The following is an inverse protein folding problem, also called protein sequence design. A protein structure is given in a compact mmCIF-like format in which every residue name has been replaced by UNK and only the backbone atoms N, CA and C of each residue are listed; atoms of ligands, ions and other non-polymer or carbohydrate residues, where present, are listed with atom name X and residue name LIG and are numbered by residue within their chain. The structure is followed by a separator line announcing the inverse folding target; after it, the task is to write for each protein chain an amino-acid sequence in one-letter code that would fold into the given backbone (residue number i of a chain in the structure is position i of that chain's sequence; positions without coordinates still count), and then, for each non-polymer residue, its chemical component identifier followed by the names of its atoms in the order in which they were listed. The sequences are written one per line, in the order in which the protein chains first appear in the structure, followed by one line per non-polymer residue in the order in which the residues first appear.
data_IF_392173079980
#
_entry.id   IF_392173079980
#
_cell.length_a   1.000
_cell.length_b   1.000
_cell.length_c   1.000
_cell.angle_alpha   90.00
_cell.angle_beta   90.00
_cell.angle_gamma   90.00
#
_symmetry.space_group_name_H-M   'P 1'
#
loop_
_entity.id
_entity.type
_entity.pdbx_description
1 polymer ?
#
# COMPACT_ATOMS: atom_id res chain seq x y z
N UNK A 1 17.35 -0.57 -11.62
CA UNK A 1 16.85 -1.88 -10.49
C UNK A 1 15.33 -1.13 -11.18
N UNK A 2 14.45 -2.15 -11.11
CA UNK A 2 12.83 -1.47 -11.22
C UNK A 2 12.36 -1.61 -9.58
N UNK A 3 11.39 -0.69 -9.52
CA UNK A 3 10.25 -0.49 -8.05
C UNK A 3 10.29 -2.25 -8.01
N UNK A 4 9.80 -2.79 -8.78
CA UNK A 4 9.08 -4.19 -8.91
C UNK A 4 10.50 -4.92 -8.36
N UNK A 5 11.49 -4.94 -8.78
CA UNK A 5 12.63 -5.79 -8.42
C UNK A 5 13.52 -5.49 -6.94
N UNK A 6 13.21 -4.47 -6.53
CA UNK A 6 13.71 -3.89 -5.07
C UNK A 6 12.54 -4.29 -4.10
N UNK A 7 11.33 -4.53 -4.49
CA UNK A 7 10.00 -4.69 -3.85
C UNK A 7 10.69 -6.52 -3.32
N UNK A 8 10.54 -7.32 -4.30
CA UNK A 8 11.32 -8.26 -4.72
C UNK A 8 12.58 -8.65 -3.98
N UNK A 9 13.17 -7.83 -3.58
CA UNK A 9 14.26 -8.19 -3.20
C UNK A 9 14.75 -7.98 -1.60
N UNK A 10 13.45 -6.95 -1.14
CA UNK A 10 13.32 -6.95 0.69
C UNK A 10 12.36 -7.79 0.75
N UNK A 11 11.52 -8.31 -0.39
CA UNK A 11 10.66 -9.67 0.01
C UNK A 11 11.61 -11.34 -0.18
N UNK A 12 12.41 -11.52 -0.62
CA UNK A 12 13.71 -12.15 -0.53
C UNK A 12 14.21 -12.29 0.94
N UNK A 13 14.81 -11.00 1.27
CA UNK A 13 15.33 -11.24 2.36
C UNK A 13 14.63 -11.50 3.79
N UNK A 14 13.25 -11.22 3.69
CA UNK A 14 12.29 -11.77 4.46
C UNK A 14 12.20 -13.49 4.87
N UNK A 15 12.18 -13.78 3.21
CA UNK A 15 11.89 -15.03 3.14
C UNK A 15 13.33 -16.13 3.58
N UNK A 16 14.44 -15.55 3.44
CA UNK A 16 16.09 -16.05 3.19
C UNK A 16 16.27 -16.28 4.92
N UNK A 17 15.38 -15.33 5.81
CA UNK A 17 15.63 -15.37 7.68
C UNK A 17 14.30 -16.38 7.71
N UNK A 18 13.67 -16.57 7.00
CA UNK A 18 12.62 -17.96 7.44
C UNK A 18 12.87 -19.16 7.43
N UNK A 19 13.59 -18.99 5.95
CA UNK A 19 14.04 -20.49 5.52
C UNK A 19 15.92 -20.49 6.34
N UNK A 20 16.09 -19.38 6.87
CA UNK A 20 17.54 -20.05 7.72
C UNK A 20 17.04 -20.71 9.35
N UNK A 21 16.11 -20.15 9.91
CA UNK A 21 15.42 -20.59 10.91
C UNK A 21 14.88 -21.91 10.94
N UNK A 22 14.27 -22.40 9.49
CA UNK A 22 13.96 -23.51 9.58
C UNK A 22 14.22 -25.02 8.91
N UNK A 23 15.26 -24.84 8.37
CA UNK A 23 16.43 -25.42 7.49
C UNK A 23 15.31 -26.63 6.87
N UNK A 24 14.32 -25.82 6.06
CA UNK A 24 13.39 -26.56 5.22
C UNK A 24 13.07 -26.13 3.70
N UNK A 25 13.11 -26.71 2.72
CA UNK A 25 12.81 -26.02 1.23
C UNK A 25 11.52 -25.50 1.49
N UNK A 26 11.52 -24.44 0.92
CA UNK A 26 10.35 -23.27 1.05
C UNK A 26 9.43 -23.69 -0.17
N UNK A 27 8.16 -23.90 -0.63
CA UNK A 27 7.22 -24.40 -1.79
C UNK A 27 7.13 -23.27 -2.38
N UNK A 28 6.76 -23.04 -3.39
CA UNK A 28 6.23 -21.57 -4.07
C UNK A 28 5.30 -20.99 -3.27
N UNK A 29 3.80 -22.05 -3.10
CA UNK A 29 2.95 -21.64 -2.47
C UNK A 29 3.17 -20.98 -0.75
N UNK A 30 4.46 -21.87 -0.13
CA UNK A 30 4.40 -21.08 0.80
C UNK A 30 5.30 -19.68 1.20
N UNK A 31 5.94 -19.21 -0.33
CA UNK A 31 6.53 -17.86 -0.68
C UNK A 31 5.36 -17.33 -0.76
N UNK A 32 4.24 -17.63 -1.31
CA UNK A 32 3.38 -16.49 -1.42
C UNK A 32 2.26 -16.15 -0.65
N UNK A 33 1.94 -17.41 0.44
CA UNK A 33 1.34 -17.17 1.89
C UNK A 33 1.90 -16.14 2.60
N UNK A 34 3.50 -16.61 3.00
CA UNK A 34 4.39 -15.64 3.59
C UNK A 34 4.35 -14.21 2.89
N UNK A 35 4.38 -14.06 1.69
CA UNK A 35 4.54 -12.26 1.13
C UNK A 35 2.89 -11.95 1.32
N UNK A 36 1.94 -12.77 1.57
CA UNK A 36 0.54 -12.35 1.50
C UNK A 36 0.32 -12.11 2.88
N UNK A 37 0.54 -12.40 3.52
CA UNK A 37 0.41 -12.32 5.17
C UNK A 37 1.49 -10.98 5.69
N UNK A 38 2.96 -10.96 4.29
CA UNK A 38 3.40 -9.53 5.35
C UNK A 38 3.65 -8.19 4.18
N UNK A 39 2.79 -8.32 3.41
CA UNK A 39 2.14 -7.26 2.52
C UNK A 39 0.39 -7.14 2.07
N UNK A 40 -0.10 -8.53 2.02
CA UNK A 40 -1.17 -8.27 1.00
C UNK A 40 -2.50 -8.39 2.45
N UNK A 41 -2.17 -8.87 3.59
CA UNK A 41 -3.19 -9.36 4.43
C UNK A 41 -3.03 -8.60 5.36
N UNK A 42 -2.59 -7.21 5.12
CA UNK A 42 -2.13 -6.28 6.54
C UNK A 42 -3.50 -5.12 6.60
N UNK A 43 -4.34 -5.70 7.36
CA UNK A 43 -5.10 -4.70 7.53
C UNK A 43 -5.50 -4.31 8.67
N UNK A 44 -4.28 -4.40 9.61
CA UNK A 44 -4.50 -3.89 10.95
C UNK A 44 -3.01 -3.24 11.07
N UNK A 45 -2.89 -1.83 11.78
CA UNK A 45 -4.43 -1.37 12.26
C UNK A 45 -5.56 -0.80 11.70
N UNK A 46 -4.48 -0.37 10.63
CA UNK A 46 -5.04 0.63 9.53
C UNK A 46 -6.23 -0.49 8.52
N UNK A 47 -7.44 -0.43 8.43
CA UNK A 47 -7.67 -1.35 7.14
C UNK A 47 -8.99 0.10 5.87
N UNK A 48 -8.92 0.26 4.90
CA UNK A 48 -9.80 0.68 3.89
C UNK A 48 -10.81 0.30 3.77
N UNK A 49 -11.79 0.71 3.84
CA UNK A 49 -13.61 0.34 3.27
C UNK A 49 -14.08 0.58 2.32
N UNK A 50 -13.40 1.76 1.71
CA UNK A 50 -13.56 2.57 0.47
C UNK A 50 -13.63 3.81 0.19
N UNK A 51 -13.67 4.42 -0.77
CA UNK A 51 -13.36 5.87 -1.24
C UNK A 51 -14.10 6.60 -2.14
N UNK A 52 -13.94 7.63 -1.83
CA UNK A 52 -14.67 8.62 -3.34
C UNK A 52 -14.30 10.07 -3.79
N UNK A 53 -13.78 9.96 -4.68
CA UNK A 53 -13.27 11.16 -5.36
C UNK A 53 -13.64 12.15 -6.36
N UNK A 54 -13.60 13.35 -5.99
CA UNK A 54 -14.04 14.28 -7.01
C UNK A 54 -12.89 14.84 -7.59
N UNK A 55 -13.03 15.54 -9.24
CA UNK A 55 -12.30 16.79 -9.72
C UNK A 55 -13.16 18.10 -9.18
N UNK A 56 -12.18 18.94 -8.51
CA UNK A 56 -12.22 20.18 -7.80
C UNK A 56 -12.67 20.86 -9.42
N UNK A 57 -14.09 21.19 -9.41
CA UNK A 57 -14.41 22.55 -10.59
C UNK A 57 -13.75 23.71 -11.01
N UNK A 58 -13.31 24.42 -9.72
CA UNK A 58 -12.78 25.27 -9.87
C UNK A 58 -11.15 25.70 -10.67
N UNK A 59 -11.28 25.11 -11.99
CA UNK A 59 -10.40 25.04 -13.07
C UNK A 59 -8.89 24.81 -12.03
N UNK A 60 -8.66 24.33 -11.33
CA UNK A 60 -7.15 23.86 -10.90
C UNK A 60 -7.42 22.12 -10.78
N UNK A 61 -6.69 21.46 -11.88
CA UNK A 61 -6.22 20.13 -12.01
C UNK A 61 -6.22 19.89 -10.60
N UNK A 62 -7.13 19.66 -9.46
CA UNK A 62 -6.80 19.19 -8.10
C UNK A 62 -7.90 17.82 -8.18
N UNK A 63 -7.45 17.29 -6.98
CA UNK A 63 -8.94 15.60 -6.79
C UNK A 63 -8.80 15.78 -5.13
N UNK A 64 -9.90 16.45 -5.36
CA UNK A 64 -10.97 15.94 -3.66
C UNK A 64 -11.08 14.28 -3.47
N UNK A 65 -10.04 13.82 -2.73
CA UNK A 65 -10.61 12.71 -1.64
C UNK A 65 -11.02 11.99 -0.62
N UNK A 66 -12.01 11.37 0.26
CA UNK A 66 -12.02 11.09 0.89
C UNK A 66 -12.56 9.51 1.53
N UNK A 67 -11.80 8.87 2.25
CA UNK A 67 -11.50 7.70 2.22
C UNK A 67 -12.61 6.89 3.58
N UNK A 68 -12.82 6.17 3.79
CA UNK A 68 -13.46 5.46 4.93
C UNK A 68 -12.85 4.43 5.51
N UNK A 69 -12.21 4.56 6.34
CA UNK A 69 -10.92 3.56 7.39
C UNK A 69 -11.56 3.31 8.78
N UNK A 70 -10.54 2.20 9.12
CA UNK A 70 -10.71 1.92 10.49
C UNK A 70 -9.17 2.01 10.91
N UNK A 71 -8.73 2.83 12.47
CA UNK A 71 -7.67 2.41 12.97
C UNK A 71 -8.22 1.73 14.03
N UNK A 72 -7.01 0.48 14.94
CA UNK A 72 -7.45 -0.63 15.70
C UNK A 72 -9.18 -0.85 15.89
N UNK A 73 -9.90 -0.87 14.59
CA UNK A 73 -11.12 -0.91 14.83
C UNK A 73 -12.12 0.18 14.74
N UNK A 74 -11.83 1.38 15.09
CA UNK A 74 -12.35 2.64 15.27
C UNK A 74 -12.43 2.82 13.76
N UNK A 75 -13.91 3.60 13.52
CA UNK A 75 -14.30 4.19 12.34
C UNK A 75 -13.08 5.46 12.09
N UNK A 76 -12.95 6.13 11.20
CA UNK A 76 -12.13 7.24 10.43
C UNK A 76 -12.35 7.79 9.57
N UNK A 77 -12.35 8.88 9.14
CA UNK A 77 -12.14 9.45 7.75
C UNK A 77 -11.13 10.08 7.41
N UNK A 78 -10.70 9.74 6.54
CA UNK A 78 -9.37 10.55 5.80
C UNK A 78 -9.87 11.07 4.45
N UNK A 79 -9.48 13.11 4.95
CA UNK A 79 -9.78 13.48 3.71
C UNK A 79 -8.61 14.07 3.12
N UNK A 80 -8.27 14.29 1.72
CA UNK A 80 -7.76 15.24 1.18
C UNK A 80 -7.67 15.91 -0.39
N UNK A 81 -6.54 16.87 -0.44
CA UNK A 81 -7.07 17.35 -1.72
C UNK A 81 -5.24 16.68 -2.08
N UNK A 82 -5.04 16.48 -4.45
CA UNK A 82 -3.77 16.80 -4.60
C UNK A 82 -4.01 16.45 -5.94
N UNK A 83 -2.86 16.68 -6.58
CA UNK A 83 -2.66 16.67 -8.18
C UNK A 83 -3.33 15.28 -8.67
N UNK A 84 -3.71 14.66 -7.61
CA UNK A 84 -4.43 13.41 -8.38
C UNK A 84 -4.84 12.63 -6.60
N UNK A 85 -6.12 11.47 -7.20
CA UNK A 85 -6.05 10.45 -5.94
C UNK A 85 -5.22 9.87 -4.74
N UNK A 86 -3.94 9.46 -5.71
CA UNK A 86 -2.71 8.83 -4.82
C UNK A 86 -2.33 10.03 -3.67
N UNK A 87 -2.01 11.35 -4.52
CA UNK A 87 -1.38 12.45 -3.41
C UNK A 87 -2.48 12.77 -2.32
N UNK A 88 -3.36 13.18 -3.19
CA UNK A 88 -5.10 13.61 -1.85
C UNK A 88 -5.01 12.55 -0.63
N UNK A 89 -4.69 11.09 -1.22
CA UNK A 89 -4.64 10.92 0.21
C UNK A 89 -3.96 10.40 1.15
N UNK A 90 -2.58 10.84 0.29
CA UNK A 90 -1.10 10.62 1.14
C UNK A 90 -1.41 12.03 2.07
N UNK A 91 -1.82 13.44 1.59
CA UNK A 91 -2.53 14.27 2.43
C UNK A 91 -3.24 14.31 2.82
N UNK A 92 -4.15 13.90 2.74
CA UNK A 92 -5.26 13.01 3.83
C UNK A 92 -4.49 12.51 5.10
N UNK A 93 -4.10 11.33 4.46
CA UNK A 93 -3.13 10.61 5.88
C UNK A 93 -2.22 11.20 6.91
N UNK A 94 -1.23 12.21 6.14
CA UNK A 94 -0.45 13.31 6.78
C UNK A 94 -1.08 13.86 7.82
N UNK A 95 -2.67 14.71 7.67
CA UNK A 95 -3.36 14.86 8.39
C UNK A 95 -4.13 14.62 9.50
N UNK A 96 -4.32 13.32 9.24
CA UNK A 96 -5.04 12.14 10.04
C UNK A 96 -4.45 11.41 10.86
N UNK A 97 -3.25 11.10 10.38
CA UNK A 97 -2.20 9.93 11.49
C UNK A 97 -1.06 11.04 11.92
N UNK A 98 -0.31 10.98 13.05
CA UNK A 98 0.73 11.44 13.37
C UNK A 98 2.16 11.25 12.80
N UNK A 99 2.48 10.45 11.47
CA UNK A 99 3.27 10.12 11.06
C UNK A 99 3.74 10.75 9.79
N UNK A 100 5.22 11.41 10.03
CA UNK A 100 6.12 11.77 8.47
C UNK A 100 5.98 10.81 7.88
N UNK A 101 4.89 10.77 6.71
CA UNK A 101 4.80 10.19 5.61
C UNK A 101 4.82 10.64 4.39
N UNK A 102 6.27 9.86 3.57
CA UNK A 102 6.45 10.61 2.16
C UNK A 102 6.74 9.23 0.77
N UNK A 103 5.86 8.79 0.11
CA UNK A 103 6.20 8.50 -1.10
C UNK A 103 7.70 8.26 -1.76
N UNK A 104 8.44 7.56 -2.04
CA UNK A 104 9.76 8.03 -2.27
C UNK A 104 9.89 7.06 -4.23
N UNK A 105 8.96 5.69 -4.16
CA UNK A 105 9.04 5.56 -5.34
C UNK A 105 7.81 4.81 -5.20
N UNK A 106 7.29 4.75 -6.31
CA UNK A 106 5.39 4.33 -6.88
C UNK A 106 5.95 3.30 -8.39
N UNK A 107 4.78 2.08 -8.54
CA UNK A 107 5.08 1.39 -9.60
C UNK A 107 3.97 0.74 -9.57
N UNK A 108 3.12 0.05 -10.72
CA UNK A 108 1.99 -0.49 -11.01
C UNK A 108 1.91 -1.19 -12.11
N UNK A 109 1.27 -2.71 -11.71
CA UNK A 109 0.96 -3.30 -13.71
C UNK A 109 -0.53 -4.12 -13.39
N UNK A 110 -0.63 -4.17 -14.27
CA UNK A 110 -1.79 -5.55 -14.53
C UNK A 110 -1.44 -6.98 -14.25
N UNK A 111 -2.43 -7.55 -13.48
CA UNK A 111 -2.49 -9.13 -13.74
C UNK A 111 -3.02 -9.72 -14.04
N UNK A 112 -2.83 -10.57 -15.55
CA UNK A 112 -4.43 -10.92 -16.32
C UNK A 112 -4.14 -10.17 -17.23
N UNK A 113 -5.48 -10.63 -17.76
CA UNK A 113 -5.95 -9.54 -19.42
C UNK A 113 -7.34 -8.83 -19.54
N UNK A 114 -8.07 -7.90 -20.27
CA UNK A 114 -9.26 -7.72 -19.74
C UNK A 114 -9.88 -6.54 -18.69
N UNK A 115 -10.91 -6.60 -18.83
CA UNK A 115 -11.57 -5.64 -18.16
C UNK A 115 -11.13 -6.01 -16.63
N UNK A 116 -11.61 -7.36 -16.26
CA UNK A 116 -11.30 -7.77 -14.95
C UNK A 116 -9.67 -8.32 -14.30
N UNK A 117 -8.74 -7.52 -15.39
CA UNK A 117 -7.68 -7.05 -14.79
C UNK A 117 -7.18 -7.01 -13.44
N UNK A 118 -6.68 -7.61 -12.61
CA UNK A 118 -6.27 -7.62 -11.47
C UNK A 118 -4.84 -6.29 -11.32
N UNK A 119 -5.29 -5.06 -10.82
CA UNK A 119 -4.08 -4.60 -10.70
C UNK A 119 -3.06 -4.75 -9.15
N UNK A 120 -1.94 -4.52 -9.84
CA UNK A 120 -0.85 -4.59 -8.59
C UNK A 120 -0.51 -3.54 -8.50
N UNK A 121 -0.19 -2.53 -7.03
CA UNK A 121 0.96 -1.89 -6.83
C UNK A 121 1.77 -1.66 -5.71
N UNK A 122 2.92 -1.21 -6.12
CA UNK A 122 3.70 -1.18 -4.85
C UNK A 122 4.21 0.29 -4.22
N UNK A 123 4.72 0.21 -3.63
CA UNK A 123 4.71 1.95 -2.97
C UNK A 123 6.06 1.89 -2.05
N UNK A 124 7.03 2.44 -1.95
CA UNK A 124 8.01 2.43 -0.83
C UNK A 124 8.08 3.44 -0.51
N UNK A 125 7.82 3.65 0.85
CA UNK A 125 7.63 4.96 1.71
C UNK A 125 8.40 5.39 2.89
N UNK A 126 8.93 6.43 3.10
CA UNK A 126 9.18 6.52 4.34
C UNK A 126 8.43 7.40 5.00
N UNK A 127 8.54 6.56 6.21
CA UNK A 127 7.28 6.87 7.39
C UNK A 127 8.54 6.93 8.65
N UNK A 128 8.39 7.93 9.01
CA UNK A 128 8.98 8.90 10.22
C UNK A 128 11.00 8.42 10.03
N UNK A 129 11.29 7.86 8.75
CA UNK A 129 12.08 8.18 8.29
C UNK A 129 13.04 6.71 8.45
N UNK A 130 11.76 5.80 8.11
CA UNK A 130 11.79 4.69 8.37
C UNK A 130 12.10 4.09 6.65
N UNK A 131 12.38 3.59 5.61
CA UNK A 131 12.16 2.98 4.53
C UNK A 131 11.80 1.87 4.17
N UNK A 132 9.70 1.80 4.47
CA UNK A 132 9.24 0.26 4.05
C UNK A 132 9.00 0.41 2.88
N UNK A 133 8.86 -1.31 2.25
CA UNK A 133 7.43 -1.55 0.83
C UNK A 133 6.11 -1.68 1.38
N UNK A 134 5.42 -1.64 0.35
CA UNK A 134 3.84 -2.09 0.57
C UNK A 134 3.37 -2.42 -0.85
N UNK A 135 2.50 -3.36 -0.56
CA UNK A 135 2.41 -4.15 -1.80
C UNK A 135 0.45 -3.93 -1.70
N UNK A 136 -0.61 -3.98 -3.13
CA UNK A 136 -2.12 -3.56 -2.75
C UNK A 136 -2.23 -4.69 -4.51
N UNK A 137 -3.21 -5.31 -3.56
CA UNK A 137 -3.98 -5.82 -4.78
C UNK A 137 -5.29 -5.45 -5.16
N UNK A 138 -6.03 -4.72 -5.93
CA UNK A 138 -7.58 -4.74 -5.81
C UNK A 138 -7.51 -4.50 -7.72
N UNK A 139 -8.88 -5.00 -8.13
CA UNK A 139 -9.15 -4.63 -9.57
C UNK A 139 -9.22 -3.11 -9.81
N UNK A 140 -10.02 -2.25 -9.22
CA UNK A 140 -10.02 -0.23 -9.15
C UNK A 140 -8.12 -0.45 -8.79
N UNK A 141 -7.79 -0.04 -9.80
CA UNK A 141 -5.89 0.60 -9.63
C UNK A 141 -5.78 2.09 -8.48
N UNK A 142 -6.60 2.58 -8.34
CA UNK A 142 -6.61 3.55 -6.92
C UNK A 142 -6.80 2.67 -6.24
N UNK A 143 -7.82 1.82 -5.92
CA UNK A 143 -7.89 1.36 -4.68
C UNK A 143 -6.20 -0.15 -4.56
N UNK A 144 -6.18 -0.86 -5.33
CA UNK A 144 -4.56 -1.02 -5.05
C UNK A 144 -3.81 -0.44 -4.87
N UNK A 145 -3.51 1.16 -5.25
CA UNK A 145 -2.84 1.88 -5.07
C UNK A 145 -2.53 1.86 -3.50
N UNK A 146 -4.10 2.56 -3.01
CA UNK A 146 -4.35 2.57 -1.52
C UNK A 146 -3.98 1.84 -0.42
N UNK A 147 -3.97 0.69 -0.97
CA UNK A 147 -3.64 -0.84 -0.13
C UNK A 147 -2.46 -0.66 -0.15
N UNK A 148 -1.51 -0.49 -0.85
CA UNK A 148 -0.19 -0.50 -1.10
C UNK A 148 0.78 0.51 0.15
N UNK A 149 -0.64 1.85 0.15
CA UNK A 149 0.29 2.55 1.11
C UNK A 149 -0.14 2.70 2.25
N UNK A 150 -1.33 1.41 2.79
CA UNK A 150 -2.03 0.84 4.14
C UNK A 150 -0.83 -0.17 4.27
N UNK A 151 -0.44 -0.78 3.43
CA UNK A 151 0.33 -1.96 3.54
C UNK A 151 1.72 -1.46 4.05
N UNK A 152 2.26 -0.29 3.35
CA UNK A 152 3.27 0.12 3.90
C UNK A 152 3.43 0.86 5.79
N UNK A 153 2.18 1.53 5.95
CA UNK A 153 1.85 2.09 7.41
C UNK A 153 1.75 0.71 8.54
N UNK A 154 1.10 -0.02 7.65
CA UNK A 154 0.50 -1.30 8.62
C UNK A 154 2.34 -1.61 9.57
N UNK A 155 3.16 -1.64 8.06
CA UNK A 155 4.42 -3.08 8.41
C UNK A 155 5.17 -1.60 9.68
N UNK A 156 5.10 -0.54 9.13
CA UNK A 156 5.86 0.24 10.49
C UNK A 156 5.32 0.32 11.66
N UNK A 157 3.99 -0.13 12.00
CA UNK A 157 3.98 -0.74 13.87
C UNK A 157 3.96 -1.90 14.09
N UNK A 158 4.44 -3.02 12.83
CA UNK A 158 5.12 -3.99 13.21
C UNK A 158 6.58 -4.32 13.68
N UNK A 159 7.21 -3.45 13.14
CA UNK A 159 8.55 -3.37 13.82
C UNK A 159 9.12 -2.22 14.74
#
# INVERSE_FOLDING_TARGET
MTCQDACKLNFTRSIQKITDATGKEITAQQIFNEFSGEYLDLDYPFMLHGYESAQNAEGRDRTLLTARMTNSGEQMIVQGEGSGSLDAFVQGLRTALPYDLRVLDYHEHSKGTGVDATAVAYVEMAIDGKELWGCGLHTDITRASMRAIISAINRADKD
#
